data_IF_980041388719
#
_entry.id   IF_980041388719
#
_cell.length_a   1.000
_cell.length_b   1.000
_cell.length_c   1.000
_cell.angle_alpha   90.00
_cell.angle_beta   90.00
_cell.angle_gamma   90.00
#
_symmetry.space_group_name_H-M   'P 1'
#
loop_
_entity.id
_entity.type
_entity.pdbx_description
1 polymer ?
#
# COMPACT_ATOMS: atom_id res chain seq x y z
N UNK A 1 25.84 54.61 69.77
CA UNK A 1 25.03 53.51 69.20
C UNK A 1 24.86 52.62 67.87
N UNK A 2 25.81 51.36 67.36
CA UNK A 2 26.35 51.19 66.68
C UNK A 2 25.89 50.81 65.36
N UNK A 3 26.43 51.66 64.05
CA UNK A 3 26.12 51.52 62.92
C UNK A 3 26.72 50.25 62.22
N UNK A 4 28.04 49.78 62.89
CA UNK A 4 28.95 48.88 62.90
C UNK A 4 28.03 47.46 62.86
N UNK A 5 26.94 46.94 63.96
CA UNK A 5 26.31 45.91 64.02
C UNK A 5 25.57 45.38 62.76
N UNK A 6 25.10 46.32 61.78
CA UNK A 6 24.08 46.61 60.52
C UNK A 6 24.87 45.73 59.66
N UNK A 7 25.91 46.22 59.60
CA UNK A 7 26.62 45.81 58.04
C UNK A 7 26.85 43.91 58.56
N UNK A 8 27.08 43.82 59.21
CA UNK A 8 27.65 42.24 59.34
C UNK A 8 26.62 40.97 59.07
N UNK A 9 25.45 41.96 59.60
CA UNK A 9 24.31 40.71 59.08
C UNK A 9 23.75 40.68 58.18
N UNK A 10 24.14 41.56 57.32
CA UNK A 10 23.61 41.44 55.57
C UNK A 10 25.43 40.82 55.03
N UNK A 11 26.12 40.14 55.18
CA UNK A 11 27.38 39.63 55.19
C UNK A 11 26.98 38.35 55.20
N UNK A 12 26.60 37.48 55.98
CA UNK A 12 25.90 36.39 56.00
C UNK A 12 24.98 35.30 55.67
N UNK A 13 25.01 36.16 54.99
CA UNK A 13 23.07 35.40 54.10
C UNK A 13 23.38 35.69 52.86
N UNK A 14 24.50 35.51 52.32
CA UNK A 14 25.06 35.41 50.82
C UNK A 14 25.74 34.56 50.31
N UNK A 15 26.20 33.30 50.94
CA UNK A 15 26.92 32.27 51.24
C UNK A 15 26.14 31.02 51.15
N UNK A 16 24.67 30.68 50.48
CA UNK A 16 23.65 29.90 50.48
C UNK A 16 23.12 29.86 48.90
N UNK A 17 24.16 29.53 47.58
CA UNK A 17 23.87 28.89 47.00
C UNK A 17 24.60 28.58 45.72
N UNK A 18 25.98 27.49 46.44
CA UNK A 18 26.52 26.75 45.28
C UNK A 18 25.56 25.52 44.82
N UNK A 19 25.17 26.35 43.99
CA UNK A 19 23.91 25.47 43.20
C UNK A 19 25.08 23.94 42.38
N UNK A 20 24.95 22.73 43.37
CA UNK A 20 25.59 21.62 42.51
C UNK A 20 24.64 21.83 40.98
N UNK A 21 25.36 21.99 39.60
CA UNK A 21 24.70 21.76 38.70
C UNK A 21 24.41 20.23 38.19
N UNK A 22 22.91 20.03 38.89
CA UNK A 22 22.66 18.31 37.82
C UNK A 22 22.43 18.26 36.70
N UNK A 23 23.50 17.50 36.04
CA UNK A 23 23.27 17.20 34.85
C UNK A 23 22.36 16.69 34.65
N UNK A 24 21.15 17.47 34.20
CA UNK A 24 19.83 17.25 33.51
C UNK A 24 20.59 16.52 32.02
N UNK A 25 20.48 15.37 32.40
CA UNK A 25 20.07 14.18 31.10
C UNK A 25 18.80 14.54 30.28
N UNK A 26 18.47 15.02 29.52
CA UNK A 26 17.99 15.00 28.39
C UNK A 26 17.16 14.41 28.06
N UNK A 27 15.88 13.46 28.71
CA UNK A 27 14.93 12.41 28.54
C UNK A 27 14.81 12.60 26.76
N UNK A 28 15.47 11.74 25.91
CA UNK A 28 15.41 11.53 24.96
C UNK A 28 13.74 11.07 24.61
N UNK A 29 13.23 12.41 24.46
CA UNK A 29 11.93 12.13 23.53
C UNK A 29 11.75 10.63 23.19
N UNK A 30 10.88 9.95 23.54
CA UNK A 30 10.80 8.72 23.06
C UNK A 30 10.59 8.71 21.15
N UNK A 31 10.96 8.34 20.85
CA UNK A 31 11.07 8.29 19.24
C UNK A 31 9.41 7.30 18.42
N UNK A 32 8.64 7.98 18.75
CA UNK A 32 7.30 7.66 18.37
C UNK A 32 7.31 6.78 17.48
N UNK A 33 7.22 5.78 17.37
CA UNK A 33 6.41 4.70 16.47
C UNK A 33 6.12 4.30 15.83
N UNK A 34 5.49 4.82 14.56
CA UNK A 34 4.69 4.57 13.48
C UNK A 34 4.68 3.52 12.67
N UNK A 35 3.45 3.31 12.10
CA UNK A 35 3.62 2.45 10.07
C UNK A 35 2.01 3.58 9.70
N UNK A 36 2.53 4.17 8.89
CA UNK A 36 1.33 4.91 7.87
C UNK A 36 1.87 4.31 6.71
N UNK A 37 0.64 3.60 6.33
CA UNK A 37 0.41 3.36 4.52
C UNK A 37 -0.40 4.30 3.22
N UNK A 38 0.23 4.44 2.44
CA UNK A 38 -0.50 5.29 1.12
C UNK A 38 -0.94 3.99 0.76
N UNK A 39 -0.08 2.90 -0.26
CA UNK A 39 -0.56 1.80 -0.66
C UNK A 39 -0.51 0.88 0.37
N UNK A 40 -1.19 -0.27 0.68
CA UNK A 40 -2.87 -0.10 0.46
C UNK A 40 -3.40 0.28 1.21
N UNK A 41 -4.29 1.24 0.89
CA UNK A 41 -5.02 2.10 2.01
C UNK A 41 -5.95 1.42 2.97
N UNK A 42 -6.34 -0.13 2.86
CA UNK A 42 -6.84 -1.40 3.85
C UNK A 42 -6.41 -2.72 3.67
N UNK A 43 -6.67 -3.27 4.53
CA UNK A 43 -6.16 -4.53 5.08
C UNK A 43 -6.28 -5.54 4.09
N UNK A 44 -7.10 -5.91 3.42
CA UNK A 44 -7.66 -6.40 2.33
C UNK A 44 -7.87 -6.14 0.65
N UNK A 45 -7.17 -6.64 0.06
CA UNK A 45 -6.82 -6.32 -1.34
C UNK A 45 -7.10 -7.10 -2.11
N UNK A 46 -7.95 -7.20 -2.84
CA UNK A 46 -8.31 -7.91 -4.36
C UNK A 46 -7.51 -7.74 -5.42
N UNK A 47 -6.40 -8.30 -6.11
CA UNK A 47 -5.81 -8.26 -7.27
C UNK A 47 -5.68 -8.90 -7.95
N UNK A 48 -5.50 -8.93 -9.85
CA UNK A 48 -5.41 -10.04 -10.80
C UNK A 48 -3.37 -10.10 -10.55
N UNK A 49 -3.01 -9.31 -9.89
CA UNK A 49 -1.57 -8.84 -10.27
C UNK A 49 -1.12 -10.16 -9.28
N UNK A 50 0.30 -10.60 -10.40
CA UNK A 50 1.47 -11.49 -9.16
C UNK A 50 2.27 -11.16 -8.33
N UNK A 51 2.24 -9.55 -8.22
CA UNK A 51 2.77 -8.80 -7.28
C UNK A 51 1.67 -7.44 -6.43
N UNK A 52 1.67 -7.66 -5.13
CA UNK A 52 1.41 -6.79 -3.93
C UNK A 52 2.34 -6.33 -3.98
N UNK A 53 1.95 -4.56 -3.77
CA UNK A 53 3.07 -3.49 -3.85
C UNK A 53 2.70 -2.52 -2.24
N UNK A 54 3.29 -2.27 -1.91
CA UNK A 54 3.90 -1.24 -0.53
C UNK A 54 4.10 0.13 -0.55
N UNK A 55 3.48 1.13 -0.56
CA UNK A 55 4.03 2.70 -0.53
C UNK A 55 3.71 3.39 0.93
N UNK A 56 4.34 3.28 2.16
CA UNK A 56 4.89 3.53 3.67
C UNK A 56 5.48 4.35 3.93
N UNK A 57 5.16 4.95 4.95
CA UNK A 57 6.29 5.45 6.11
C UNK A 57 6.02 5.52 7.18
N UNK A 58 7.22 5.49 8.12
CA UNK A 58 7.90 4.94 9.25
C UNK A 58 8.47 6.34 10.25
N UNK A 59 8.97 5.94 11.40
CA UNK A 59 10.08 7.19 11.86
C UNK A 59 11.91 6.34 10.96
N UNK A 60 12.39 7.12 10.53
CA UNK A 60 13.63 7.21 9.68
C UNK A 60 14.39 6.24 10.62
N UNK A 61 14.29 6.08 12.04
CA UNK A 61 15.74 5.46 12.53
C UNK A 61 15.08 4.20 12.80
N UNK A 62 13.64 3.78 11.99
CA UNK A 62 13.32 2.27 12.77
C UNK A 62 13.71 1.48 11.16
N UNK A 63 13.72 0.10 11.77
CA UNK A 63 13.69 -0.90 10.37
C UNK A 63 12.83 -1.43 10.18
N UNK A 64 12.24 -1.93 9.21
CA UNK A 64 10.95 -2.90 8.71
C UNK A 64 11.13 -3.44 8.09
N UNK A 65 10.35 -4.76 8.36
CA UNK A 65 10.09 -5.93 7.93
C UNK A 65 8.80 -6.73 7.30
N UNK A 66 9.00 -7.10 6.45
CA UNK A 66 7.98 -7.68 5.56
C UNK A 66 8.10 -9.36 5.38
N UNK A 67 7.04 -10.17 6.16
CA UNK A 67 7.38 -11.45 5.96
C UNK A 67 8.61 -11.35 6.37
N UNK A 68 8.82 -10.81 7.08
CA UNK A 68 10.52 -11.39 8.23
C UNK A 68 11.96 -10.51 7.11
N UNK A 69 11.59 -10.18 5.88
CA UNK A 69 12.97 -9.77 4.89
C UNK A 69 12.77 -8.44 5.34
N UNK A 70 13.73 -7.58 5.51
CA UNK A 70 14.09 -6.31 5.82
C UNK A 70 13.82 -5.86 4.81
N UNK A 71 13.28 -4.30 4.64
CA UNK A 71 13.04 -2.96 3.48
C UNK A 71 13.86 -1.96 3.70
N UNK A 72 14.52 -1.42 3.13
CA UNK A 72 14.84 -0.45 3.07
C UNK A 72 13.99 0.57 3.36
N UNK A 73 14.24 1.43 4.61
CA UNK A 73 13.51 2.83 5.27
C UNK A 73 14.20 4.12 4.29
N UNK A 74 13.98 4.69 3.92
CA UNK A 74 15.13 6.23 3.52
C UNK A 74 14.79 7.29 4.36
N UNK A 75 16.09 8.11 4.48
CA UNK A 75 16.02 9.40 5.68
C UNK A 75 14.96 10.17 5.59
N UNK A 76 13.74 10.12 4.95
CA UNK A 76 12.67 10.30 4.73
C UNK A 76 11.45 9.85 5.54
N UNK A 77 11.97 8.25 6.22
CA UNK A 77 11.03 7.79 7.10
C UNK A 77 10.09 6.93 5.78
N UNK A 78 10.32 7.25 4.66
CA UNK A 78 9.55 6.61 3.17
C UNK A 78 9.89 5.10 3.34
N UNK A 79 9.24 3.88 2.38
CA UNK A 79 9.69 3.06 1.86
C UNK A 79 8.88 2.31 1.27
N UNK A 80 9.78 1.42 0.25
CA UNK A 80 8.63 0.52 -0.89
C UNK A 80 9.22 -0.67 -1.17
N UNK A 81 8.05 -1.25 -1.30
CA UNK A 81 8.43 -3.06 -1.43
C UNK A 81 7.52 -4.10 -2.38
N UNK A 82 8.06 -4.37 -2.99
CA UNK A 82 7.00 -5.65 -3.70
C UNK A 82 6.73 -7.15 -2.44
N UNK A 83 5.64 -7.68 -2.76
CA UNK A 83 5.77 -9.25 -2.47
C UNK A 83 5.31 -9.92 -3.48
N UNK A 84 5.46 -11.14 -4.04
CA UNK A 84 4.96 -12.30 -4.63
C UNK A 84 3.80 -13.17 -4.07
N UNK A 85 2.98 -12.91 -4.93
CA UNK A 85 1.05 -13.39 -4.59
C UNK A 85 1.09 -14.36 -5.30
N UNK A 86 0.85 -15.85 -5.08
CA UNK A 86 0.57 -16.99 -5.53
C UNK A 86 -1.28 -16.81 -5.73
N UNK A 87 -1.96 -17.50 -6.19
CA UNK A 87 -3.64 -17.60 -6.46
C UNK A 87 -4.21 -17.98 -5.09
N UNK A 88 -5.11 -17.57 -4.43
CA UNK A 88 -5.80 -17.47 -3.51
C UNK A 88 -5.14 -16.49 -2.30
N UNK A 89 -5.42 -16.56 -0.97
CA UNK A 89 -4.75 -15.72 -0.20
C UNK A 89 -3.72 -15.68 0.65
N UNK A 90 -2.90 -14.58 0.29
CA UNK A 90 -1.54 -14.09 0.30
C UNK A 90 -1.31 -13.27 1.62
N UNK A 91 -1.23 -13.85 3.06
CA UNK A 91 -1.00 -12.68 3.93
C UNK A 91 0.37 -12.29 4.36
N UNK A 92 0.41 -11.04 4.65
CA UNK A 92 1.13 -10.10 4.56
C UNK A 92 1.70 -9.65 5.96
N UNK A 93 3.09 -9.80 6.54
CA UNK A 93 2.80 -8.75 7.88
C UNK A 93 4.11 -8.03 7.85
N UNK A 94 3.53 -7.25 8.12
CA UNK A 94 4.66 -5.71 8.22
C UNK A 94 4.89 -5.55 9.67
N UNK A 95 6.44 -5.23 10.28
CA UNK A 95 6.74 -5.19 11.37
C UNK A 95 7.66 -3.81 11.46
N UNK A 96 7.58 -2.68 12.10
CA UNK A 96 8.68 -2.06 12.39
C UNK A 96 9.18 -2.10 13.79
N UNK A 97 10.28 -1.84 14.10
CA UNK A 97 11.12 -2.30 14.96
C UNK A 97 11.87 -0.98 15.05
N UNK A 98 11.65 0.06 16.13
CA UNK A 98 13.03 0.77 16.81
C UNK A 98 13.93 0.94 17.34
N UNK A 99 14.93 1.16 17.57
CA UNK A 99 16.27 0.91 18.29
C UNK A 99 15.86 0.83 19.28
N UNK A 100 14.98 1.17 20.18
CA UNK A 100 14.88 0.72 21.34
C UNK A 100 14.40 -0.58 21.48
N UNK A 101 13.98 -1.14 20.97
CA UNK A 101 13.19 -2.39 20.86
C UNK A 101 11.33 -2.65 20.87
N UNK A 102 10.86 -1.16 20.41
CA UNK A 102 9.73 -0.90 20.45
C UNK A 102 9.31 -1.66 19.14
N UNK A 103 8.48 -2.12 19.02
CA UNK A 103 7.85 -2.85 17.63
C UNK A 103 6.43 -2.21 17.57
N UNK A 104 5.94 -2.17 16.20
CA UNK A 104 4.74 -1.88 15.59
C UNK A 104 4.03 -2.99 14.44
N UNK A 105 3.46 -3.53 14.77
CA UNK A 105 2.95 -4.39 13.45
C UNK A 105 1.62 -3.99 12.83
N UNK A 106 1.63 -4.50 11.41
CA UNK A 106 0.54 -4.37 10.74
C UNK A 106 0.24 -5.52 9.49
N UNK A 107 -0.98 -6.28 9.75
CA UNK A 107 -1.54 -7.18 8.45
C UNK A 107 -1.80 -7.09 7.30
N UNK A 108 -2.01 -7.45 6.91
CA UNK A 108 -2.86 -7.57 5.34
C UNK A 108 -2.81 -8.55 4.65
N UNK A 109 -3.88 -8.68 3.97
CA UNK A 109 -4.22 -10.08 2.88
C UNK A 109 -4.38 -9.86 1.68
N UNK A 110 -3.66 -10.28 0.84
CA UNK A 110 -3.79 -9.62 -0.81
C UNK A 110 -4.27 -11.31 -1.27
N UNK A 111 -5.80 -10.91 -1.83
CA UNK A 111 -6.32 -11.88 -2.15
C UNK A 111 -6.14 -12.29 -4.42
N UNK A 112 -5.58 -13.18 -4.96
CA UNK A 112 -5.57 -13.28 -5.93
C UNK A 112 -6.50 -14.11 -6.84
N UNK A 113 -7.42 -13.76 -7.16
CA UNK A 113 -8.13 -15.04 -7.86
C UNK A 113 -7.51 -15.52 -8.96
N UNK A 114 -7.64 -17.01 -8.74
CA UNK A 114 -7.87 -17.76 -10.08
C UNK A 114 -8.54 -17.17 -11.26
N UNK A 115 -7.14 -17.36 -12.10
CA UNK A 115 -7.94 -16.88 -13.69
C UNK A 115 -8.81 -17.55 -14.27
N UNK A 116 -9.56 -17.12 -15.14
CA UNK A 116 -10.84 -18.01 -16.02
C UNK A 116 -10.53 -19.19 -16.63
N UNK A 117 -10.92 -20.15 -16.20
CA UNK A 117 -10.23 -21.38 -17.23
C UNK A 117 -10.70 -21.17 -18.53
N UNK A 118 -10.09 -21.39 -19.45
CA UNK A 118 -10.27 -21.23 -21.14
C UNK A 118 -11.52 -22.14 -21.23
N UNK A 119 -12.14 -21.41 -21.82
CA UNK A 119 -13.09 -22.13 -22.65
C UNK A 119 -12.94 -23.78 -23.62
N UNK A 120 -13.44 -24.48 -23.97
CA UNK A 120 -13.48 -25.89 -23.92
C UNK A 120 -13.71 -25.20 -26.13
N UNK A 121 -13.14 -26.06 -27.11
CA UNK A 121 -13.19 -25.60 -28.47
C UNK A 121 -14.58 -25.94 -28.33
N UNK A 122 -15.09 -27.14 -28.56
CA UNK A 122 -16.20 -27.83 -28.50
C UNK A 122 -17.18 -27.72 -27.35
N UNK A 123 -18.24 -27.66 -27.06
CA UNK A 123 -18.92 -26.91 -28.03
C UNK A 123 -18.45 -25.36 -28.30
N UNK A 124 -19.07 -24.74 -29.37
CA UNK A 124 -18.62 -23.64 -29.71
C UNK A 124 -20.00 -22.35 -28.53
N UNK A 125 -19.10 -21.68 -27.75
CA UNK A 125 -19.78 -21.27 -26.51
C UNK A 125 -19.36 -19.63 -26.52
N UNK A 126 -20.46 -18.97 -25.94
CA UNK A 126 -19.68 -17.29 -25.28
C UNK A 126 -20.53 -17.58 -23.71
N UNK A 127 -19.07 -17.11 -23.17
CA UNK A 127 -19.67 -16.25 -21.76
C UNK A 127 -20.22 -15.25 -21.79
N UNK A 128 -21.39 -15.30 -21.51
CA UNK A 128 -22.20 -14.29 -21.66
C UNK A 128 -21.94 -13.16 -19.98
N UNK A 129 -21.26 -13.73 -19.34
CA UNK A 129 -20.72 -12.98 -17.99
C UNK A 129 -19.35 -12.05 -18.51
N UNK A 130 -18.68 -12.48 -19.72
CA UNK A 130 -17.90 -11.64 -20.18
C UNK A 130 -17.67 -10.67 -21.24
N UNK A 131 -18.82 -10.44 -21.31
CA UNK A 131 -19.33 -9.31 -22.52
C UNK A 131 -19.06 -7.74 -21.92
N UNK A 132 -18.28 -7.47 -22.37
CA UNK A 132 -18.38 -5.83 -22.39
C UNK A 132 -18.35 -5.21 -23.93
N UNK A 133 -19.04 -3.90 -23.85
CA UNK A 133 -19.67 -3.33 -22.85
C UNK A 133 -21.12 -3.95 -21.89
N UNK A 134 -20.93 -3.66 -20.78
CA UNK A 134 -22.13 -4.26 -19.96
C UNK A 134 -23.57 -4.03 -20.00
N UNK A 135 -23.53 -3.02 -20.45
CA UNK A 135 -24.65 -1.65 -20.44
C UNK A 135 -24.52 -0.78 -21.74
N UNK A 136 -25.48 -0.27 -21.91
CA UNK A 136 -25.81 1.34 -22.88
C UNK A 136 -24.50 2.14 -22.65
N UNK A 137 -24.27 2.68 -23.52
CA UNK A 137 -23.02 3.57 -23.38
C UNK A 137 -23.75 4.53 -24.01
N UNK A 138 -23.52 6.18 -24.14
CA UNK A 138 -24.19 7.38 -24.51
C UNK A 138 -22.68 7.85 -25.37
N UNK A 139 -22.42 7.17 -26.54
CA UNK A 139 -21.43 7.49 -27.64
C UNK A 139 -21.48 8.85 -28.10
N UNK A 140 -20.65 9.82 -28.13
CA UNK A 140 -20.46 10.97 -29.06
C UNK A 140 -19.52 10.87 -30.40
N UNK A 141 -19.40 11.76 -31.21
CA UNK A 141 -18.76 11.38 -32.38
C UNK A 141 -17.27 11.33 -32.40
N UNK A 142 -16.53 10.12 -32.73
CA UNK A 142 -15.44 9.75 -32.78
C UNK A 142 -14.67 8.98 -31.42
N UNK A 143 -16.30 8.53 -30.42
CA UNK A 143 -15.64 7.94 -29.30
C UNK A 143 -15.29 6.48 -30.03
N UNK A 144 -14.53 5.81 -29.26
CA UNK A 144 -13.56 4.52 -29.52
C UNK A 144 -14.98 3.39 -28.96
N UNK A 145 -15.54 2.22 -29.52
CA UNK A 145 -16.41 1.43 -28.72
C UNK A 145 -15.30 -0.07 -28.82
N UNK A 146 -14.90 -0.02 -27.75
CA UNK A 146 -14.38 -1.38 -27.67
C UNK A 146 -15.58 -3.16 -26.91
N UNK A 147 -15.37 -3.39 -27.92
CA UNK A 147 -16.08 -5.09 -27.51
C UNK A 147 -15.54 -6.06 -27.06
N UNK A 148 -15.59 -6.96 -26.51
CA UNK A 148 -14.87 -7.49 -26.07
C UNK A 148 -15.85 -8.64 -25.32
N UNK A 149 -15.57 -10.50 -25.48
CA UNK A 149 -16.01 -11.18 -24.90
C UNK A 149 -14.84 -12.66 -24.82
N UNK A 150 -15.11 -13.59 -24.13
CA UNK A 150 -14.23 -14.88 -23.88
C UNK A 150 -15.56 -15.84 -24.63
N UNK A 151 -15.32 -16.49 -25.90
CA UNK A 151 -15.86 -17.58 -26.39
C UNK A 151 -14.77 -18.89 -26.40
N UNK A 152 -15.19 -20.04 -27.24
CA UNK A 152 -14.35 -21.24 -27.24
C UNK A 152 -13.69 -20.57 -28.80
N UNK A 153 -12.28 -21.22 -28.48
CA UNK A 153 -11.37 -20.46 -29.57
C UNK A 153 -10.96 -20.95 -30.43
N UNK A 154 -10.60 -20.41 -31.84
CA UNK A 154 -10.78 -20.89 -32.91
C UNK A 154 -11.50 -20.63 -33.81
N UNK A 155 -12.79 -19.87 -33.18
CA UNK A 155 -13.95 -19.67 -34.03
C UNK A 155 -13.55 -17.89 -34.42
N UNK A 156 -14.48 -17.65 -35.77
CA UNK A 156 -14.71 -16.43 -35.85
C UNK A 156 -15.67 -15.39 -35.28
N UNK A 157 -15.46 -14.60 -34.32
CA UNK A 157 -16.56 -13.60 -33.74
C UNK A 157 -16.95 -12.45 -34.47
N UNK A 158 -18.01 -11.89 -34.53
CA UNK A 158 -18.51 -10.43 -35.04
C UNK A 158 -19.72 -9.95 -33.44
N UNK A 159 -20.00 -8.53 -34.16
CA UNK A 159 -21.25 -7.88 -33.19
C UNK A 159 -21.33 -7.02 -34.09
N UNK A 160 -23.03 -6.60 -33.70
CA UNK A 160 -23.86 -5.51 -34.57
C UNK A 160 -24.29 -4.16 -33.31
N UNK A 161 -24.12 -3.36 -34.46
CA UNK A 161 -24.80 -2.14 -33.58
C UNK A 161 -25.71 -1.71 -34.62
N UNK A 162 -26.81 -1.76 -33.72
CA UNK A 162 -28.28 -1.56 -34.35
C UNK A 162 -28.35 -0.19 -34.52
N UNK A 163 -29.06 -0.03 -36.10
CA UNK A 163 -28.82 1.01 -36.92
C UNK A 163 -27.54 1.80 -37.40
N UNK A 164 -26.67 1.43 -37.26
CA UNK A 164 -25.12 1.27 -37.36
C UNK A 164 -24.80 0.62 -38.56
N UNK A 165 -24.02 0.00 -38.06
CA UNK A 165 -23.53 -1.16 -38.84
C UNK A 165 -23.45 -2.60 -38.23
N UNK A 166 -23.40 -3.97 -38.80
CA UNK A 166 -23.64 -5.01 -39.07
C UNK A 166 -22.59 -6.21 -39.16
N UNK A 167 -22.07 -7.18 -38.64
CA UNK A 167 -21.25 -8.02 -39.06
C UNK A 167 -19.46 -7.36 -38.79
N UNK A 168 -19.46 -6.75 -38.00
CA UNK A 168 -18.25 -5.71 -37.14
C UNK A 168 -17.43 -7.15 -36.91
N UNK A 169 -16.03 -7.35 -37.61
CA UNK A 169 -15.29 -8.84 -37.45
C UNK A 169 -14.64 -8.26 -36.11
N UNK A 170 -14.46 -9.18 -35.44
CA UNK A 170 -13.51 -9.06 -33.98
C UNK A 170 -12.47 -10.21 -33.98
N UNK A 171 -11.19 -9.64 -33.56
CA UNK A 171 -9.78 -10.32 -33.27
C UNK A 171 -9.52 -11.28 -32.15
N UNK A 172 -9.22 -12.72 -32.19
CA UNK A 172 -9.10 -13.50 -31.32
C UNK A 172 -7.75 -13.02 -30.39
N UNK A 173 -7.64 -12.79 -29.39
CA UNK A 173 -6.06 -12.30 -28.68
C UNK A 173 -5.91 -13.81 -28.15
N UNK A 174 -4.54 -13.56 -28.09
CA UNK A 174 -3.52 -15.01 -26.93
C UNK A 174 -4.07 -15.23 -26.01
N UNK A 175 -4.36 -16.24 -25.00
CA UNK A 175 -4.22 -16.85 -23.94
C UNK A 175 -3.39 -15.31 -23.02
N UNK A 176 -2.19 -15.34 -22.85
CA UNK A 176 -1.65 -14.22 -22.51
C UNK A 176 -1.83 -12.98 -22.16
N UNK A 177 -2.84 -12.69 -23.10
CA UNK A 177 -3.38 -11.15 -23.45
C UNK A 177 -4.89 -10.74 -22.76
N UNK A 178 -5.83 -12.15 -22.20
CA UNK A 178 -6.85 -12.25 -21.84
C UNK A 178 -6.77 -11.45 -20.44
N UNK A 179 -6.89 -10.84 -19.75
CA UNK A 179 -6.89 -10.05 -18.39
C UNK A 179 -8.54 -8.82 -18.46
#
# INVERSE_FOLDING_TARGET
MNRTLLVILILFLSLAALSAGELQVQAVQPDSLFLRFVSPSRDSIRSNSPRGNFAACTNPAAKVFINGREVKVYGSGAFVASVNLTVGNNPVRVVALAAKGDSVVKSFVFVRPEPPKPLTHEPAVIDAQSIEPRQDLWLGKDDILEGKFRGSPGYKASFDIEDVESGIPMVELPATDST
#
